data_IF_392700635171
#
_entry.id   IF_392700635171
#
_cell.length_a   1.000
_cell.length_b   1.000
_cell.length_c   1.000
_cell.angle_alpha   90.00
_cell.angle_beta   90.00
_cell.angle_gamma   90.00
#
_symmetry.space_group_name_H-M   'P 1'
#
loop_
_entity.id
_entity.type
_entity.pdbx_description
1 polymer ?
#
# COMPACT_ATOMS: atom_id res chain seq x y z
N UNK A 1 -20.03 -3.85 -4.55
CA UNK A 1 -18.50 -4.05 -5.38
C UNK A 1 -18.04 -5.16 -3.96
N UNK A 2 -17.91 -6.07 -3.52
CA UNK A 2 -17.30 -6.45 -2.31
C UNK A 2 -16.00 -6.04 -2.29
N UNK A 3 -15.43 -5.67 -1.26
CA UNK A 3 -14.11 -4.97 -0.91
C UNK A 3 -13.40 -6.67 -0.75
N UNK A 4 -12.39 -6.25 -2.16
CA UNK A 4 -11.21 -8.00 -2.30
C UNK A 4 -10.63 -7.07 -1.10
N UNK A 5 -10.09 -8.08 0.14
CA UNK A 5 -9.18 -7.88 0.72
C UNK A 5 -7.66 -8.56 0.81
N UNK A 6 -6.73 -8.06 0.90
CA UNK A 6 -5.07 -8.51 0.88
C UNK A 6 -4.68 -8.58 1.66
N UNK A 7 -3.77 -9.71 1.88
CA UNK A 7 -2.87 -10.28 3.08
C UNK A 7 -1.86 -9.38 2.58
N UNK A 8 -0.66 -8.59 3.64
CA UNK A 8 0.54 -7.87 3.54
C UNK A 8 1.45 -8.51 2.34
N UNK A 9 1.33 -10.24 2.39
CA UNK A 9 2.53 -10.65 1.35
C UNK A 9 1.74 -10.80 -0.02
N UNK A 10 0.73 -10.78 -0.44
CA UNK A 10 0.02 -10.53 -1.80
C UNK A 10 0.04 -8.99 -2.11
N UNK A 11 -0.10 -8.43 -1.21
CA UNK A 11 0.08 -6.84 -1.58
C UNK A 11 1.46 -6.49 -1.54
N UNK A 12 2.61 -7.24 -1.32
CA UNK A 12 4.07 -6.91 -1.29
C UNK A 12 4.25 -7.37 -3.16
N UNK A 13 3.72 -8.45 -2.96
CA UNK A 13 3.69 -8.64 -4.42
C UNK A 13 3.10 -8.50 -5.79
N UNK A 14 1.93 -7.46 -5.47
CA UNK A 14 1.38 -6.52 -6.45
C UNK A 14 1.76 -5.38 -6.99
N UNK A 15 2.44 -4.86 -5.33
CA UNK A 15 3.61 -3.70 -5.62
C UNK A 15 4.87 -3.75 -6.00
N UNK A 16 5.41 -5.21 -6.21
CA UNK A 16 6.57 -5.41 -6.62
C UNK A 16 7.30 -5.05 -5.20
N UNK A 17 7.15 -4.74 -3.94
CA UNK A 17 7.94 -4.57 -2.76
C UNK A 17 7.97 -5.41 -1.57
N UNK A 18 8.75 -4.92 -0.75
CA UNK A 18 8.91 -6.09 0.38
C UNK A 18 7.95 -5.89 0.93
N UNK A 19 7.61 -7.31 1.67
CA UNK A 19 6.27 -7.08 3.31
C UNK A 19 6.55 -6.42 4.03
N UNK A 20 7.99 -6.66 4.20
CA UNK A 20 8.40 -5.22 5.43
C UNK A 20 7.93 -4.08 5.17
N UNK A 21 8.34 -3.93 3.68
CA UNK A 21 7.57 -2.20 3.68
C UNK A 21 6.03 -1.93 3.87
N UNK A 22 5.78 -3.27 3.03
CA UNK A 22 4.30 -3.25 3.03
C UNK A 22 4.06 -2.82 4.62
N UNK A 23 4.14 -3.68 6.12
CA UNK A 23 4.27 -3.70 7.16
C UNK A 23 4.50 -1.75 7.62
N UNK A 24 5.70 -1.45 7.22
CA UNK A 24 5.87 -0.45 6.92
C UNK A 24 4.82 0.82 6.90
N UNK A 25 4.41 1.39 5.67
CA UNK A 25 3.34 1.72 5.21
C UNK A 25 2.05 1.66 5.73
N UNK A 26 1.64 0.78 6.04
CA UNK A 26 0.77 0.51 7.15
C UNK A 26 0.75 0.79 7.97
N UNK A 27 1.73 1.08 8.73
CA UNK A 27 2.25 1.45 10.15
C UNK A 27 2.24 3.53 9.69
N UNK A 28 2.66 3.94 8.39
CA UNK A 28 2.64 5.30 8.19
C UNK A 28 1.50 5.75 7.94
N UNK A 29 0.05 4.75 7.84
CA UNK A 29 -0.96 5.43 7.36
C UNK A 29 -1.70 5.56 5.66
N UNK A 30 -0.56 4.54 4.99
CA UNK A 30 -0.26 4.19 3.60
C UNK A 30 -2.05 3.96 3.07
N UNK A 31 -2.44 3.54 3.48
CA UNK A 31 -3.88 2.52 3.20
C UNK A 31 -4.39 2.80 4.05
N UNK A 32 -5.59 3.77 3.85
CA UNK A 32 -6.41 4.81 4.68
C UNK A 32 -7.41 3.69 5.23
N UNK A 33 -7.87 2.66 4.28
CA UNK A 33 -9.12 1.33 4.73
C UNK A 33 -8.18 -0.08 5.63
N UNK A 34 -7.22 0.01 5.39
CA UNK A 34 -6.30 -1.26 6.02
C UNK A 34 -6.31 -1.60 7.26
N UNK A 35 -6.53 -2.45 7.67
CA UNK A 35 -6.75 -2.70 9.45
C UNK A 35 -5.99 -4.15 9.30
N UNK A 36 -5.78 -4.32 11.05
CA UNK A 36 -5.45 -5.67 12.11
C UNK A 36 -6.38 -6.08 11.85
N UNK A 37 -6.65 -7.90 11.94
CA UNK A 37 -7.16 -8.80 12.76
C UNK A 37 -7.61 -8.92 14.16
N UNK A 38 -6.39 -8.72 14.27
CA UNK A 38 -6.22 -9.04 16.09
C UNK A 38 -5.12 -7.11 16.75
N UNK A 39 -5.70 -6.69 17.69
CA UNK A 39 -4.45 -6.11 18.54
C UNK A 39 -3.39 -6.36 18.64
N UNK A 40 -2.94 -7.49 18.97
CA UNK A 40 -1.62 -8.93 18.91
C UNK A 40 -0.89 -7.91 17.90
N UNK A 41 0.51 -8.29 18.36
CA UNK A 41 1.61 -7.92 17.91
C UNK A 41 1.76 -8.68 15.94
N UNK A 42 1.25 -9.85 16.65
CA UNK A 42 1.05 -11.08 15.53
C UNK A 42 -0.32 -10.84 14.40
N UNK A 43 -1.18 -10.09 14.86
CA UNK A 43 -2.37 -9.31 14.02
C UNK A 43 -2.07 -9.69 12.52
N UNK A 44 -2.89 -9.71 11.58
CA UNK A 44 -2.94 -10.23 10.18
C UNK A 44 -3.40 -8.52 9.72
N UNK A 45 -2.51 -8.03 8.56
CA UNK A 45 -2.70 -7.02 8.10
C UNK A 45 -3.89 -7.20 7.14
N UNK A 46 -4.73 -6.80 6.96
CA UNK A 46 -5.87 -6.59 5.72
C UNK A 46 -5.98 -5.41 4.96
N UNK A 47 -5.38 -5.84 3.91
CA UNK A 47 -5.71 -4.38 2.93
C UNK A 47 -6.69 -4.11 1.72
N UNK A 48 -7.49 -3.56 1.64
CA UNK A 48 -8.13 -3.34 0.54
C UNK A 48 -7.41 -3.41 -0.96
N UNK A 49 -7.90 -3.80 -1.73
CA UNK A 49 -7.39 -3.46 -2.85
C UNK A 49 -7.53 -2.23 -3.95
N UNK A 50 -8.71 -1.87 -3.39
CA UNK A 50 -8.79 -0.53 -3.77
C UNK A 50 -7.64 0.99 -3.52
N UNK A 51 -7.30 0.04 -1.98
CA UNK A 51 -6.18 0.80 -1.48
C UNK A 51 -4.54 0.57 -2.10
N UNK A 52 -4.08 -0.23 -2.75
CA UNK A 52 -3.37 -0.59 -3.12
C UNK A 52 -3.53 -0.42 -4.44
N UNK A 53 -4.34 0.12 -5.35
CA UNK A 53 -4.64 1.19 -6.34
C UNK A 53 -4.72 2.25 -6.70
N UNK A 54 -4.91 2.98 -5.30
CA UNK A 54 -4.70 4.63 -5.03
C UNK A 54 -3.53 4.57 -4.50
N UNK A 55 -2.85 3.81 -3.97
CA UNK A 55 -1.53 4.16 -3.51
C UNK A 55 -0.50 3.97 -4.49
N UNK A 56 -0.85 3.25 -5.84
CA UNK A 56 0.36 2.75 -6.79
C UNK A 56 0.12 4.09 -8.05
N UNK A 57 -0.95 4.72 -8.06
CA UNK A 57 -1.61 5.74 -8.73
C UNK A 57 -0.58 7.00 -7.95
N UNK A 58 -0.85 6.79 -6.73
CA UNK A 58 0.30 8.14 -6.02
C UNK A 58 1.25 8.55 -5.78
N UNK A 59 2.22 7.19 -6.17
CA UNK A 59 3.40 6.30 -6.15
C UNK A 59 3.57 7.36 -7.71
N UNK A 60 3.21 6.69 -8.98
CA UNK A 60 3.35 7.19 -10.23
C UNK A 60 3.70 8.51 -10.20
N UNK A 61 2.46 8.99 -10.36
CA UNK A 61 1.90 10.32 -10.07
C UNK A 61 2.95 11.21 -9.33
N UNK A 62 3.78 10.69 -8.49
CA UNK A 62 5.04 11.35 -8.22
C UNK A 62 6.14 11.42 -8.45
N UNK A 63 6.54 10.29 -8.81
CA UNK A 63 7.60 9.82 -10.25
C UNK A 63 7.72 11.16 -11.60
N UNK A 64 6.47 10.83 -11.84
CA UNK A 64 6.37 12.44 -13.06
C UNK A 64 6.19 13.71 -12.71
N UNK A 65 6.41 14.29 -11.36
CA UNK A 65 6.20 15.37 -11.00
C UNK A 65 7.78 16.20 -10.40
N UNK A 66 8.28 14.81 -10.16
CA UNK A 66 9.85 14.96 -9.62
C UNK A 66 10.75 14.68 -11.12
N UNK A 67 10.17 13.89 -12.29
CA UNK A 67 10.68 14.26 -13.53
C UNK A 67 10.84 15.20 -14.53
N UNK A 68 9.56 16.24 -14.30
CA UNK A 68 9.11 17.64 -14.80
C UNK A 68 10.38 18.84 -14.78
N UNK A 69 10.47 18.81 -13.64
CA UNK A 69 11.53 19.57 -13.09
C UNK A 69 13.09 19.78 -13.02
N UNK A 70 13.26 18.94 -13.77
CA UNK A 70 14.35 19.12 -14.23
C UNK A 70 15.06 19.08 -15.83
N UNK A 71 13.41 19.62 -16.85
CA UNK A 71 14.24 19.92 -18.23
C UNK A 71 13.32 21.02 -18.52
N UNK A 72 13.82 22.45 -17.59
CA UNK A 72 13.68 23.73 -18.20
C UNK A 72 14.78 24.26 -17.82
#
# INVERSE_FOLDING_TARGET
MPKRLVTSALAAEMLALKQRTISKLFRQGAFPNAFKTSQERNGRIRIPVSDLVAFARKVQKRELDLGSNYMD
#
